data_IF_721179449803
#
_entry.id   IF_721179449803
#
_cell.length_a   1.000
_cell.length_b   1.000
_cell.length_c   1.000
_cell.angle_alpha   90.00
_cell.angle_beta   90.00
_cell.angle_gamma   90.00
#
_symmetry.space_group_name_H-M   'P 1'
#
loop_
_entity.id
_entity.type
_entity.pdbx_description
1 polymer ?
#
# COMPACT_ATOMS: atom_id res chain seq x y z
N UNK A 1 5.98 -5.77 -14.36
CA UNK A 1 4.71 -5.53 -13.66
C UNK A 1 4.57 -4.26 -13.20
N UNK A 2 4.33 -2.86 -13.02
CA UNK A 2 4.12 -2.01 -12.84
C UNK A 2 2.18 -2.12 -12.67
N UNK A 3 2.02 -1.89 -11.48
CA UNK A 3 0.59 -1.70 -11.44
C UNK A 3 0.40 -0.68 -10.75
N UNK A 4 0.15 0.39 -11.79
CA UNK A 4 -0.38 1.82 -11.91
C UNK A 4 -1.56 1.91 -11.39
N UNK A 5 -1.65 2.37 -9.86
CA UNK A 5 -3.07 2.26 -9.28
C UNK A 5 -3.56 3.66 -10.03
N UNK A 6 -4.66 3.13 -11.08
CA UNK A 6 -5.52 4.07 -11.21
C UNK A 6 -6.57 4.64 -10.22
N UNK A 7 -6.27 5.62 -9.26
CA UNK A 7 -7.31 6.01 -8.51
C UNK A 7 -7.39 7.20 -8.74
N UNK A 8 -7.34 8.02 -9.77
CA UNK A 8 -7.96 9.38 -10.34
C UNK A 8 -9.63 8.85 -10.47
N UNK A 9 -10.60 9.28 -10.47
CA UNK A 9 -11.33 9.64 -9.92
C UNK A 9 -12.41 10.79 -8.76
N UNK A 10 -12.02 11.83 -8.44
CA UNK A 10 -12.57 12.55 -8.19
C UNK A 10 -13.35 13.21 -8.77
N UNK A 11 -14.33 13.01 -9.19
CA UNK A 11 -15.56 13.75 -10.57
C UNK A 11 -16.55 13.93 -9.06
N UNK A 12 -15.79 15.49 -8.44
CA UNK A 12 -16.37 16.18 -7.18
C UNK A 12 -18.14 17.19 -7.94
N UNK A 13 -19.29 16.42 -7.81
CA UNK A 13 -20.44 17.11 -7.97
C UNK A 13 -20.94 18.06 -6.94
N UNK A 14 -19.93 19.44 -7.82
CA UNK A 14 -20.13 20.34 -6.71
C UNK A 14 -22.03 20.42 -6.83
N UNK A 15 -22.95 20.72 -4.89
CA UNK A 15 -24.13 20.77 -4.78
C UNK A 15 -24.48 22.01 -5.73
N UNK A 16 -25.13 21.70 -6.79
CA UNK A 16 -26.13 22.24 -7.68
C UNK A 16 -27.35 22.62 -6.94
N UNK A 17 -27.13 22.92 -5.37
CA UNK A 17 -28.48 23.69 -4.57
C UNK A 17 -27.84 25.45 -5.09
N UNK A 18 -28.94 26.39 -5.36
CA UNK A 18 -28.37 28.23 -5.04
C UNK A 18 -29.44 28.41 -4.13
N UNK A 19 -28.18 29.54 -3.33
CA UNK A 19 -29.02 29.71 -2.54
C UNK A 19 -30.54 30.26 -2.60
N UNK A 20 -30.74 30.85 -3.76
CA UNK A 20 -32.56 31.51 -4.19
C UNK A 20 -33.58 30.00 -4.04
N UNK A 21 -32.87 28.82 -4.17
CA UNK A 21 -33.74 27.80 -3.88
C UNK A 21 -33.55 27.27 -2.53
N UNK A 22 -33.32 27.81 -1.59
CA UNK A 22 -33.00 27.66 -0.35
C UNK A 22 -34.30 28.72 0.21
N UNK A 23 -34.19 29.92 -0.24
CA UNK A 23 -34.87 30.82 0.24
C UNK A 23 -36.41 30.56 -0.22
N UNK A 24 -36.69 29.96 -0.99
CA UNK A 24 -38.28 28.98 -1.71
C UNK A 24 -39.07 28.51 -0.42
N UNK A 25 -37.62 27.59 0.51
CA UNK A 25 -38.21 26.62 1.50
C UNK A 25 -39.35 27.35 2.57
N UNK A 26 -39.64 26.60 3.08
CA UNK A 26 -40.51 27.05 4.26
C UNK A 26 -39.30 27.15 5.42
N UNK A 27 -39.63 27.68 6.58
CA UNK A 27 -38.82 28.00 7.35
C UNK A 27 -37.62 26.82 8.05
N UNK A 28 -38.61 25.55 8.81
CA UNK A 28 -38.41 24.43 9.63
C UNK A 28 -37.33 23.53 8.43
N UNK A 29 -37.82 23.39 7.06
CA UNK A 29 -37.38 22.44 5.96
C UNK A 29 -36.08 23.39 5.54
N UNK A 30 -35.92 24.54 5.29
CA UNK A 30 -34.74 25.59 4.84
C UNK A 30 -33.58 25.32 6.41
N UNK A 31 -33.94 24.98 7.92
CA UNK A 31 -32.97 25.17 8.63
C UNK A 31 -32.98 24.08 8.85
N UNK A 32 -33.61 22.73 8.43
CA UNK A 32 -32.88 21.04 8.49
C UNK A 32 -31.95 21.29 7.13
N UNK A 33 -32.24 21.58 5.89
CA UNK A 33 -31.17 21.78 4.89
C UNK A 33 -30.03 22.06 5.17
N UNK A 34 -29.90 23.36 5.65
CA UNK A 34 -28.97 23.96 5.89
C UNK A 34 -27.83 23.52 6.93
N UNK A 35 -28.78 22.72 8.31
CA UNK A 35 -28.00 21.62 9.21
C UNK A 35 -27.12 20.51 8.29
N UNK A 36 -27.83 20.49 7.45
CA UNK A 36 -27.36 18.41 6.84
C UNK A 36 -26.28 19.31 5.86
N UNK A 37 -26.02 20.22 4.95
CA UNK A 37 -25.32 21.24 4.23
C UNK A 37 -24.38 21.11 4.99
N UNK A 38 -24.24 21.42 6.45
CA UNK A 38 -23.64 21.79 7.62
C UNK A 38 -22.49 20.90 7.93
N UNK A 39 -23.25 19.87 8.22
CA UNK A 39 -22.82 18.08 8.19
C UNK A 39 -21.96 17.32 6.78
N UNK A 40 -22.84 18.13 5.96
CA UNK A 40 -21.90 17.05 4.90
C UNK A 40 -20.33 17.65 4.52
N UNK A 41 -20.20 19.32 4.43
CA UNK A 41 -19.19 20.18 4.49
C UNK A 41 -18.57 19.52 5.34
N UNK A 42 -18.51 19.14 6.45
CA UNK A 42 -17.62 18.68 8.17
C UNK A 42 -16.89 17.13 7.30
N UNK A 43 -18.03 16.60 7.02
CA UNK A 43 -17.74 14.94 6.48
C UNK A 43 -16.88 15.17 5.56
N UNK A 44 -17.06 16.25 4.84
CA UNK A 44 -16.18 16.23 3.55
C UNK A 44 -14.92 16.65 3.67
N UNK A 45 -14.74 17.64 4.81
CA UNK A 45 -13.34 17.74 5.54
C UNK A 45 -12.32 16.62 5.82
N UNK A 46 -13.51 15.95 6.60
CA UNK A 46 -12.69 14.55 7.67
C UNK A 46 -12.47 13.54 6.47
N UNK A 47 -12.94 13.64 5.49
CA UNK A 47 -12.53 13.06 4.21
C UNK A 47 -11.11 12.94 3.78
N UNK A 48 -11.35 14.55 3.17
CA UNK A 48 -10.03 15.12 2.77
C UNK A 48 -9.02 15.24 3.65
N UNK A 49 -8.88 14.81 5.02
CA UNK A 49 -8.07 14.65 5.96
C UNK A 49 -7.71 13.33 5.68
N UNK A 50 -8.74 12.53 5.76
CA UNK A 50 -8.38 11.28 6.20
C UNK A 50 -7.66 10.32 4.93
N UNK A 51 -8.06 10.80 3.90
CA UNK A 51 -7.42 10.38 2.26
C UNK A 51 -5.62 11.19 2.14
N UNK A 52 -5.74 12.18 2.97
CA UNK A 52 -4.32 12.93 2.47
C UNK A 52 -3.48 11.90 3.52
N UNK A 53 -4.00 11.66 4.99
CA UNK A 53 -3.21 10.06 5.91
C UNK A 53 -3.13 8.84 5.33
N UNK A 54 -4.18 8.41 4.55
CA UNK A 54 -4.11 7.34 3.79
C UNK A 54 -2.93 7.11 2.77
N UNK A 55 -2.96 7.85 1.72
CA UNK A 55 -2.23 8.55 0.86
C UNK A 55 -0.22 8.48 1.42
N UNK A 56 -0.48 9.12 2.63
CA UNK A 56 0.93 9.00 3.20
C UNK A 56 1.23 8.15 3.78
N UNK A 57 0.34 7.34 4.57
CA UNK A 57 0.72 6.13 5.16
C UNK A 57 1.14 4.65 3.81
N UNK A 58 0.12 4.85 2.60
CA UNK A 58 0.15 4.17 1.45
C UNK A 58 2.00 4.15 0.94
N UNK A 59 1.92 5.59 0.83
CA UNK A 59 3.70 5.93 -0.12
C UNK A 59 4.59 5.40 0.95
N UNK A 60 4.38 5.55 2.51
CA UNK A 60 5.32 4.66 3.45
C UNK A 60 5.37 3.09 3.02
N UNK A 61 4.78 2.46 3.33
CA UNK A 61 4.42 0.62 2.88
C UNK A 61 4.99 1.13 1.75
N UNK A 62 4.55 1.51 0.51
CA UNK A 62 5.43 1.08 -0.77
C UNK A 62 7.08 1.24 -0.65
N UNK A 63 7.30 2.32 -0.09
CA UNK A 63 8.59 2.80 -0.02
C UNK A 63 9.41 1.28 1.23
N UNK A 64 8.78 0.55 1.83
CA UNK A 64 9.79 -0.14 3.36
C UNK A 64 9.39 -1.50 2.23
N UNK A 65 8.54 -2.10 1.97
CA UNK A 65 8.00 -2.79 0.84
C UNK A 65 9.59 -3.18 -0.45
N UNK A 66 9.74 -1.71 -1.34
CA UNK A 66 10.99 -1.66 -1.82
C UNK A 66 11.96 -1.88 -1.14
N UNK A 67 12.43 -1.27 -0.17
CA UNK A 67 13.37 -1.66 0.35
C UNK A 67 14.10 -2.81 1.23
N UNK A 68 12.69 -3.71 1.51
CA UNK A 68 12.61 -4.71 1.95
C UNK A 68 12.96 -6.10 0.69
N UNK A 69 12.52 -5.25 -1.16
CA UNK A 69 12.67 -6.02 -1.95
C UNK A 69 13.90 -6.02 -2.51
N UNK A 70 14.83 -4.77 -2.27
CA UNK A 70 16.13 -4.65 -2.28
C UNK A 70 17.13 -5.60 -1.36
N UNK A 71 16.86 -5.38 0.00
CA UNK A 71 17.91 -6.11 0.63
C UNK A 71 17.66 -7.68 0.27
N UNK A 72 16.33 -8.38 0.21
CA UNK A 72 16.31 -10.05 -0.25
C UNK A 72 17.31 -9.93 -1.89
N UNK A 73 17.05 -8.93 -2.48
CA UNK A 73 17.98 -9.29 -3.20
C UNK A 73 19.37 -9.38 -3.16
N UNK A 74 19.97 -8.46 -2.61
CA UNK A 74 21.43 -8.03 -2.18
C UNK A 74 21.53 -9.60 -1.74
N UNK A 75 20.89 -10.02 -0.52
CA UNK A 75 21.12 -11.32 0.51
C UNK A 75 21.24 -12.62 -0.74
N UNK A 76 20.29 -12.56 -1.79
CA UNK A 76 20.19 -13.66 -2.70
C UNK A 76 21.71 -13.91 -4.15
N UNK A 77 22.29 -12.42 -4.03
CA UNK A 77 23.06 -12.26 -4.67
C UNK A 77 24.63 -12.39 -3.89
N UNK A 78 24.66 -11.93 -2.41
CA UNK A 78 25.76 -12.39 -1.60
C UNK A 78 26.04 -13.93 -1.20
N UNK A 79 24.71 -14.71 -1.57
CA UNK A 79 24.95 -16.17 -1.40
C UNK A 79 25.21 -17.02 -2.91
N UNK A 80 25.27 -15.93 -4.03
CA UNK A 80 25.39 -16.46 -4.94
C UNK A 80 27.13 -17.23 -4.88
N UNK A 81 27.21 -18.08 -6.10
CA UNK A 81 28.54 -18.94 -5.78
C UNK A 81 29.40 -18.25 -6.33
N UNK A 82 29.68 -17.07 -6.94
CA UNK A 82 30.50 -16.15 -7.75
C UNK A 82 30.44 -15.13 -6.94
N UNK A 83 29.59 -14.51 -6.26
CA UNK A 83 29.89 -13.66 -4.89
C UNK A 83 30.24 -14.33 -3.90
N UNK A 84 29.92 -15.46 -3.26
CA UNK A 84 30.37 -16.23 -2.23
C UNK A 84 32.08 -16.61 -2.15
N UNK A 85 32.27 -17.12 -2.92
CA UNK A 85 33.79 -17.62 -3.74
C UNK A 85 34.96 -16.50 -3.27
N UNK A 86 34.32 -15.13 -3.53
CA UNK A 86 35.13 -13.75 -2.98
C UNK A 86 35.56 -14.00 -2.10
N UNK A 87 34.58 -13.81 -0.97
CA UNK A 87 34.84 -13.77 0.45
C UNK A 87 35.18 -14.91 1.28
N UNK A 88 36.14 -14.39 2.44
CA UNK A 88 36.20 -15.63 3.30
C UNK A 88 35.26 -15.50 4.43
N UNK A 89 34.77 -16.95 4.70
CA UNK A 89 33.79 -17.38 5.57
C UNK A 89 33.21 -16.45 6.33
N UNK A 90 34.14 -15.85 7.42
CA UNK A 90 33.78 -15.07 8.57
C UNK A 90 32.72 -13.63 8.06
N UNK A 91 33.55 -13.04 6.85
CA UNK A 91 33.10 -11.69 6.17
C UNK A 91 31.82 -12.18 5.82
N UNK A 92 31.22 -13.20 5.07
CA UNK A 92 30.51 -13.39 4.17
C UNK A 92 28.93 -13.80 5.28
N UNK A 93 29.59 -14.78 6.47
CA UNK A 93 28.43 -14.79 7.89
C UNK A 93 28.19 -13.29 8.35
N UNK A 94 28.90 -12.38 8.31
CA UNK A 94 28.78 -11.16 8.72
C UNK A 94 27.87 -10.71 8.20
N UNK A 95 28.19 -10.78 7.16
CA UNK A 95 27.14 -9.91 5.72
C UNK A 95 26.12 -10.33 5.72
N UNK A 96 26.03 -12.18 6.04
CA UNK A 96 24.59 -12.46 5.66
C UNK A 96 23.38 -11.93 6.94
N UNK A 97 24.05 -11.93 8.37
CA UNK A 97 23.63 -11.64 9.47
C UNK A 97 23.34 -10.39 9.98
N UNK A 98 24.17 -9.72 8.40
CA UNK A 98 23.55 -7.80 9.14
C UNK A 98 22.41 -8.03 7.89
N UNK A 99 22.61 -8.46 6.78
CA UNK A 99 21.22 -8.77 5.88
C UNK A 99 19.73 -8.89 6.62
N UNK A 100 20.04 -9.58 7.23
CA UNK A 100 19.10 -10.94 7.94
C UNK A 100 18.31 -9.76 9.71
N UNK A 101 19.25 -9.30 10.10
CA UNK A 101 18.93 -7.79 10.80
C UNK A 101 18.27 -7.31 10.44
N UNK A 102 18.30 -6.42 8.96
CA UNK A 102 17.78 -5.20 8.61
C UNK A 102 16.87 -5.64 7.89
N UNK A 103 16.89 -6.90 7.16
CA UNK A 103 15.26 -7.61 6.82
C UNK A 103 14.33 -8.21 8.45
N UNK A 104 14.58 -8.16 9.27
CA UNK A 104 13.82 -8.62 10.25
C UNK A 104 13.18 -7.31 11.01
N UNK A 105 14.10 -6.24 11.02
CA UNK A 105 13.72 -4.77 11.41
C UNK A 105 12.39 -4.25 10.16
N UNK A 106 12.63 -4.26 9.42
CA UNK A 106 11.93 -3.62 7.98
C UNK A 106 10.56 -4.39 7.92
N UNK A 107 10.85 -6.09 8.33
CA UNK A 107 8.88 -6.98 8.51
C UNK A 107 8.57 -6.57 9.52
N UNK A 108 9.07 -6.00 10.99
CA UNK A 108 8.42 -5.44 11.64
C UNK A 108 7.87 -3.83 11.66
N UNK A 109 8.68 -3.56 11.16
CA UNK A 109 8.14 -1.97 10.71
C UNK A 109 6.88 -2.19 9.59
N UNK A 110 6.97 -2.74 9.12
CA UNK A 110 5.90 -2.91 7.89
C UNK A 110 5.06 -3.77 8.32
N UNK A 111 5.20 -4.62 9.58
CA UNK A 111 3.78 -5.17 10.23
C UNK A 111 2.84 -4.13 11.24
N UNK A 112 3.93 -2.45 11.85
CA UNK A 112 3.04 -1.66 12.50
C UNK A 112 2.46 -0.76 11.42
N UNK A 113 2.97 -0.38 10.33
CA UNK A 113 2.66 0.23 9.42
C UNK A 113 1.22 -0.41 9.03
N UNK A 114 1.26 -1.69 8.38
CA UNK A 114 -0.18 -2.60 7.80
C UNK A 114 -0.95 -2.98 8.87
N UNK A 115 -0.16 -3.21 10.53
CA UNK A 115 -1.63 -3.44 11.48
C UNK A 115 -2.25 -1.97 11.60
N UNK A 116 -1.65 -1.03 11.73
CA UNK A 116 -2.31 0.25 11.21
C UNK A 116 -3.35 0.73 10.20
N UNK A 117 -2.85 0.43 9.12
CA UNK A 117 -3.41 0.00 8.09
C UNK A 117 -4.58 -0.90 7.72
N UNK A 118 -5.95 -1.48 8.22
CA UNK A 118 -6.82 -2.56 8.69
C UNK A 118 -6.64 -3.57 7.45
N UNK A 119 -5.92 -4.45 7.75
CA UNK A 119 -5.86 -6.02 7.38
C UNK A 119 -7.15 -6.10 5.84
N UNK A 120 -6.39 -5.48 4.15
CA UNK A 120 -6.56 -5.76 2.92
C UNK A 120 -5.70 -5.72 2.08
N UNK A 121 -5.28 -7.40 2.33
CA UNK A 121 -4.75 -7.98 1.19
C UNK A 121 -4.55 -9.23 1.95
N UNK A 122 -4.49 -10.09 2.41
CA UNK A 122 -4.23 -11.81 2.25
C UNK A 122 -5.09 -11.75 1.10
N UNK A 123 -4.47 -11.69 -0.32
CA UNK A 123 -4.25 -12.32 -1.66
C UNK A 123 -3.70 -13.52 -1.46
N UNK A 124 -4.05 -14.36 -1.51
CA UNK A 124 -3.80 -15.94 -1.51
C UNK A 124 -2.59 -16.00 -2.44
N UNK A 125 -1.49 -16.36 -1.74
CA UNK A 125 -0.15 -16.47 -2.91
C UNK A 125 -0.37 -17.58 -3.55
N UNK A 126 -0.82 -17.39 -4.95
CA UNK A 126 -1.08 -18.86 -5.90
C UNK A 126 0.41 -19.13 -6.29
N UNK A 127 1.13 -19.97 -5.38
CA UNK A 127 1.95 -20.90 -5.89
C UNK A 127 1.82 -21.44 -7.43
N UNK A 128 2.95 -21.10 -8.43
CA UNK A 128 2.78 -21.30 -9.55
C UNK A 128 3.09 -23.09 -9.69
N UNK A 129 2.26 -24.07 -9.74
CA UNK A 129 2.73 -25.33 -9.54
C UNK A 129 3.45 -25.26 -11.41
N UNK A 130 4.36 -26.25 -11.30
CA UNK A 130 4.98 -27.06 -12.88
C UNK A 130 4.07 -28.14 -13.29
N UNK A 131 3.60 -28.05 -14.43
CA UNK A 131 2.96 -29.07 -15.02
C UNK A 131 4.16 -30.36 -15.39
N UNK A 132 3.86 -31.96 -14.97
CA UNK A 132 4.60 -32.55 -15.24
C UNK A 132 4.78 -32.58 -16.44
N UNK A 133 6.40 -32.69 -16.84
CA UNK A 133 6.68 -33.10 -18.86
C UNK A 133 5.62 -34.23 -18.99
N UNK A 134 5.58 -33.42 -20.75
CA UNK A 134 4.93 -33.86 -21.33
C UNK A 134 5.59 -35.58 -21.86
N UNK A 135 5.15 -37.07 -22.03
CA UNK A 135 5.46 -38.29 -22.35
C UNK A 135 5.98 -38.07 -23.97
N UNK A 136 5.51 -37.38 -24.75
CA UNK A 136 5.77 -37.17 -26.66
C UNK A 136 7.08 -36.31 -26.30
N UNK A 137 7.77 -35.61 -25.60
CA UNK A 137 8.98 -34.73 -25.57
C UNK A 137 10.10 -35.43 -26.12
N UNK A 138 10.76 -35.68 -26.83
CA UNK A 138 11.96 -36.55 -27.36
C UNK A 138 13.13 -35.91 -25.77
N UNK A 139 13.68 -37.24 -25.00
CA UNK A 139 15.09 -37.16 -24.19
C UNK A 139 16.18 -37.05 -24.40
#
# INVERSE_FOLDING_TARGET
MCRCAMHCSAARSGSMISAQQLDALDPQTRQAMLSLLAEVRAKEELIAQRDREAAFKQALIDKLTHEMAVLKRLKFAATSERFASTLAPEQKSLLEETLDSDLAELDQELKRERGQAGDKDKTEKKTPKRAPLPPHLPR
#
